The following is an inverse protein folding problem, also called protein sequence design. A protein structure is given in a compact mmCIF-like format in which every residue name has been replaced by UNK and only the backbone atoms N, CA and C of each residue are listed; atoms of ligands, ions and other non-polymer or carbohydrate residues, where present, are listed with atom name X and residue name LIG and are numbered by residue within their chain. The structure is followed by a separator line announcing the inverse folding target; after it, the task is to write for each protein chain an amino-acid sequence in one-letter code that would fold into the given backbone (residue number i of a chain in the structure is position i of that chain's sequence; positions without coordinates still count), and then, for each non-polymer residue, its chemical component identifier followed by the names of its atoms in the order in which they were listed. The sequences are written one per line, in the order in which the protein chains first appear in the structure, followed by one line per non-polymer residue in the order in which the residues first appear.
data_IF_573995594613
#
_entry.id   IF_573995594613
#
_cell.length_a   1.000
_cell.length_b   1.000
_cell.length_c   1.000
_cell.angle_alpha   90.00
_cell.angle_beta   90.00
_cell.angle_gamma   90.00
#
_symmetry.space_group_name_H-M   'P 1'
#
loop_
_entity.id
_entity.type
_entity.pdbx_description
1 polymer ?
#
# COMPACT_ATOMS: atom_id res chain seq x y z
N UNK A 1 -19.31 1.95 -6.15
CA UNK A 1 -18.48 2.29 -5.12
C UNK A 1 -18.70 4.32 -4.92
N UNK A 2 -19.19 4.77 -3.99
CA UNK A 2 -19.01 6.68 -3.74
C UNK A 2 -17.77 6.61 -3.00
N UNK A 3 -17.17 6.33 -1.98
CA UNK A 3 -16.35 6.70 -1.10
C UNK A 3 -15.41 5.52 -0.86
N UNK A 4 -14.33 5.27 -1.49
CA UNK A 4 -13.53 3.83 -1.41
C UNK A 4 -11.58 4.02 -1.92
N UNK A 5 -11.13 2.94 -0.99
CA UNK A 5 -9.67 3.18 -1.60
C UNK A 5 -8.93 1.79 -1.86
N UNK A 6 -8.26 1.59 -2.92
CA UNK A 6 -7.80 0.53 -3.13
C UNK A 6 -6.27 -0.02 -2.29
N UNK A 7 -6.26 -1.31 -2.22
CA UNK A 7 -5.28 -2.24 -1.76
C UNK A 7 -4.53 -2.77 -2.50
N UNK A 8 -3.56 -2.29 -3.24
CA UNK A 8 -2.20 -3.40 -4.16
C UNK A 8 -1.64 -3.97 -2.99
N UNK A 9 -1.83 -5.56 -2.88
CA UNK A 9 -1.20 -6.23 -1.77
C UNK A 9 -0.32 -6.99 -2.88
N UNK A 10 -0.65 -8.83 -2.20
CA UNK A 10 0.44 -9.60 -2.76
C UNK A 10 1.00 -9.79 -2.47
N UNK A 11 2.12 -9.09 -1.60
CA UNK A 11 3.30 -8.81 -1.53
C UNK A 11 3.77 -8.41 0.13
N UNK A 12 3.33 -10.01 0.70
CA UNK A 12 2.80 -11.12 0.53
C UNK A 12 1.46 -11.26 0.95
N UNK A 13 0.59 -12.20 0.63
CA UNK A 13 -0.85 -12.35 0.79
C UNK A 13 -1.06 -12.42 1.55
N UNK A 14 -0.47 -13.12 3.05
CA UNK A 14 -0.78 -12.72 4.23
C UNK A 14 -0.43 -11.60 4.95
N UNK A 15 0.40 -10.97 4.45
CA UNK A 15 0.80 -9.38 4.79
C UNK A 15 -1.00 -8.77 4.62
N UNK A 16 -1.05 -9.08 3.12
CA UNK A 16 -2.46 -8.17 2.75
C UNK A 16 -3.60 -8.45 3.74
N UNK A 17 -3.70 -9.90 3.76
CA UNK A 17 -4.82 -10.63 4.71
C UNK A 17 -5.14 -9.98 6.41
N UNK A 18 -3.72 -9.38 6.64
CA UNK A 18 -3.39 -8.84 7.83
C UNK A 18 -3.31 -7.98 7.80
N UNK A 19 -3.02 -6.83 6.95
CA UNK A 19 -3.25 -5.48 7.01
C UNK A 19 -4.82 -5.43 7.01
N UNK A 20 -6.05 -6.35 6.33
CA UNK A 20 -7.28 -6.09 6.54
C UNK A 20 -7.86 -5.85 7.09
N UNK A 21 -7.45 -7.23 8.07
CA UNK A 21 -7.78 -7.53 9.51
C UNK A 21 -7.37 -6.50 10.64
N UNK A 22 -6.17 -5.65 10.19
CA UNK A 22 -6.07 -4.79 10.87
C UNK A 22 -6.56 -3.39 10.88
N UNK A 23 -7.22 -2.86 9.77
CA UNK A 23 -7.96 -2.21 9.70
C UNK A 23 -9.23 -2.29 10.07
N UNK A 24 -10.19 -3.45 9.69
CA UNK A 24 -11.24 -3.43 10.16
C UNK A 24 -11.09 -3.34 12.00
N UNK A 25 -10.04 -3.71 12.42
CA UNK A 25 -10.23 -4.01 14.00
C UNK A 25 -9.90 -2.91 14.61
N UNK A 26 -9.53 -1.76 14.18
CA UNK A 26 -9.45 -0.61 14.38
C UNK A 26 -10.79 0.73 14.01
N UNK A 27 -11.72 0.54 13.40
CA UNK A 27 -12.80 0.87 12.96
C UNK A 27 -13.76 1.01 14.29
N UNK A 28 -14.40 1.39 14.80
CA UNK A 28 -15.72 1.23 15.22
C UNK A 28 -17.07 0.88 14.81
N UNK A 29 -17.14 -0.22 15.05
CA UNK A 29 -18.22 -1.21 14.68
C UNK A 29 -19.14 -1.09 15.11
N UNK A 30 -20.49 -0.83 14.98
CA UNK A 30 -21.84 -1.12 15.11
C UNK A 30 -23.04 -1.99 14.39
N UNK A 31 -22.93 -2.01 12.65
CA UNK A 31 -23.41 -2.77 11.86
C UNK A 31 -22.14 -2.87 11.08
N UNK A 32 -22.40 -3.54 9.71
CA UNK A 32 -21.77 -4.02 8.36
C UNK A 32 -21.55 -2.78 7.74
N UNK A 33 -22.50 -1.75 7.60
CA UNK A 33 -22.09 -0.37 6.77
C UNK A 33 -21.41 0.67 8.00
N UNK A 34 -20.58 0.41 8.86
CA UNK A 34 -19.63 0.73 9.16
C UNK A 34 -18.51 0.96 9.07
N UNK A 35 -17.99 -0.29 7.99
CA UNK A 35 -16.46 -0.84 7.87
C UNK A 35 -17.05 0.02 6.72
N UNK A 36 -14.81 0.09 6.23
CA UNK A 36 -14.64 0.95 4.82
C UNK A 36 -15.29 0.04 3.99
N UNK A 37 -15.59 1.04 2.55
CA UNK A 37 -15.63 0.35 1.43
C UNK A 37 -13.71 0.44 1.04
N UNK A 38 -13.63 -0.96 0.40
CA UNK A 38 -12.33 -0.78 -0.05
C UNK A 38 -12.13 -2.07 -1.52
N UNK A 39 -11.38 -2.05 -2.01
CA UNK A 39 -10.97 -3.34 -3.17
C UNK A 39 -9.34 -3.51 -3.18
N UNK A 40 -9.64 -5.15 -2.49
CA UNK A 40 -8.70 -5.55 -2.91
C UNK A 40 -7.73 -6.19 -3.42
N UNK A 41 -6.85 -6.03 -4.79
CA UNK A 41 -5.83 -6.36 -5.50
C UNK A 41 -5.29 -7.40 -4.55
N UNK A 42 -4.88 -8.38 -4.79
CA UNK A 42 -4.03 -9.89 -3.95
C UNK A 42 -3.27 -10.27 -5.45
N UNK A 43 -2.02 -9.31 -5.93
CA UNK A 43 -1.54 -10.49 -7.15
C UNK A 43 0.01 -11.20 -6.66
N UNK A 44 -0.28 -12.27 -6.56
CA UNK A 44 0.54 -13.12 -5.71
C UNK A 44 1.78 -13.43 -6.86
N UNK A 45 1.53 -12.73 -8.21
CA UNK A 45 2.83 -13.36 -9.04
C UNK A 45 3.40 -11.97 -9.28
N UNK A 46 3.42 -10.92 -8.45
CA UNK A 46 4.49 -9.88 -8.79
C UNK A 46 5.84 -10.27 -8.26
N UNK A 47 6.62 -10.43 -9.13
CA UNK A 47 7.91 -10.47 -8.88
C UNK A 47 8.33 -10.74 -6.71
N UNK A 48 9.69 -10.61 -7.36
CA UNK A 48 10.51 -10.39 -5.39
C UNK A 48 11.16 -9.44 -5.97
N UNK A 49 10.44 -8.24 -5.23
CA UNK A 49 11.25 -6.94 -4.90
C UNK A 49 12.84 -6.92 -4.22
N UNK A 50 12.88 -8.29 -3.18
CA UNK A 50 14.31 -7.90 -2.48
C UNK A 50 15.14 -8.13 -3.63
N UNK A 51 14.97 -9.36 -4.51
CA UNK A 51 15.89 -10.07 -5.46
C UNK A 51 16.09 -8.90 -6.80
N UNK A 52 14.99 -8.62 -7.12
CA UNK A 52 15.20 -7.54 -8.16
C UNK A 52 16.28 -5.98 -7.67
N UNK A 53 16.05 -5.63 -6.12
CA UNK A 53 16.52 -4.30 -5.72
C UNK A 53 18.34 -5.18 -5.55
N UNK A 54 18.33 -6.28 -4.80
CA UNK A 54 19.60 -6.56 -4.87
C UNK A 54 20.20 -7.00 -6.20
N UNK A 55 19.69 -7.59 -7.17
CA UNK A 55 20.33 -7.67 -8.21
C UNK A 55 19.29 -7.37 -9.57
N UNK A 56 19.57 -6.67 -10.03
CA UNK A 56 18.72 -5.97 -11.57
C UNK A 56 18.50 -6.86 -13.14
N UNK A 57 19.56 -7.96 -12.51
CA UNK A 57 18.77 -8.97 -13.54
C UNK A 57 18.34 -9.62 -13.65
N UNK A 58 17.55 -9.81 -11.71
CA UNK A 58 16.41 -10.85 -11.61
C UNK A 58 15.24 -10.12 -12.05
N UNK A 59 14.05 -10.63 -12.37
CA UNK A 59 12.60 -9.91 -13.00
C UNK A 59 11.90 -8.70 -11.87
N UNK A 60 11.65 -7.83 -12.58
CA UNK A 60 11.63 -6.75 -12.38
C UNK A 60 10.19 -6.70 -11.84
N UNK A 61 9.65 -5.94 -10.63
CA UNK A 61 8.00 -5.75 -10.56
C UNK A 61 7.42 -4.77 -11.00
N UNK A 62 8.03 -4.04 -11.43
CA UNK A 62 7.64 -2.23 -11.49
C UNK A 62 6.50 -2.48 -12.66
N UNK A 63 6.64 -3.77 -13.53
CA UNK A 63 5.41 -3.99 -14.57
C UNK A 63 3.99 -4.50 -14.38
N UNK A 64 4.48 -5.58 -13.19
CA UNK A 64 3.14 -5.81 -12.74
C UNK A 64 2.53 -4.67 -11.84
N UNK A 65 3.05 -4.48 -10.72
CA UNK A 65 2.81 -3.06 -10.43
C UNK A 65 2.30 -2.40 -10.84
N UNK A 66 3.18 -1.71 -11.97
CA UNK A 66 2.44 -0.49 -12.65
C UNK A 66 0.62 -1.23 -13.58
N UNK A 67 0.16 -1.85 -13.92
CA UNK A 67 -0.64 -2.88 -14.20
C UNK A 67 -1.49 -2.67 -13.31
N UNK A 68 -1.79 -3.27 -12.34
CA UNK A 68 -2.59 -3.38 -11.24
C UNK A 68 -2.81 -1.70 -11.02
N UNK A 69 -1.82 -0.87 -10.54
CA UNK A 69 -2.22 0.27 -10.15
C UNK A 69 -2.97 1.17 -11.15
N UNK A 70 -2.63 1.04 -12.56
CA UNK A 70 -3.09 1.59 -13.65
C UNK A 70 -4.71 0.90 -13.61
N UNK A 71 -4.94 -0.36 -13.52
CA UNK A 71 -5.95 -1.44 -13.78
C UNK A 71 -7.27 -0.76 -12.71
N UNK A 72 -6.72 -0.48 -11.08
CA UNK A 72 -7.34 0.15 -10.51
C UNK A 72 -7.95 1.55 -10.38
N UNK A 73 -6.87 2.83 -10.92
CA UNK A 73 -7.29 3.60 -11.46
C UNK A 73 -8.42 4.01 -11.94
N UNK A 74 -8.70 3.30 -12.92
CA UNK A 74 -9.55 3.09 -13.79
C UNK A 74 -11.00 3.37 -12.76
N UNK A 75 -11.20 3.08 -11.52
CA UNK A 75 -12.55 2.50 -10.39
C UNK A 75 -12.49 3.92 -10.14
N UNK A 76 -11.54 5.11 -10.23
CA UNK A 76 -11.58 5.93 -9.64
C UNK A 76 -11.15 6.01 -7.67
N UNK A 77 -10.52 5.02 -7.40
CA UNK A 77 -10.29 5.33 -5.93
C UNK A 77 -10.19 6.66 -5.20
N UNK A 78 -10.61 6.72 -3.86
CA UNK A 78 -9.97 8.36 -3.32
C UNK A 78 -8.40 8.18 -3.05
N UNK A 79 -8.08 6.70 -2.69
CA UNK A 79 -6.59 6.70 -2.76
C UNK A 79 -6.26 5.28 -2.79
N UNK A 80 -5.02 5.07 -2.83
CA UNK A 80 -4.23 3.57 -2.86
C UNK A 80 -2.86 4.05 -1.89
N UNK A 81 -3.37 2.28 -1.23
CA UNK A 81 -1.97 1.85 0.11
C UNK A 81 -1.80 0.51 -0.50
N UNK A 82 -0.51 0.60 -0.49
CA UNK A 82 0.57 -0.80 -0.53
C UNK A 82 0.91 -1.39 0.68
N UNK A 83 0.80 -2.44 1.42
CA UNK A 83 1.07 -3.04 2.69
C UNK A 83 2.32 -4.07 1.90
N UNK A 84 3.63 -3.68 1.52
CA UNK A 84 4.68 -3.64 1.56
C UNK A 84 6.09 -2.62 1.37
N UNK A 85 6.74 -3.09 1.98
CA UNK A 85 7.95 -2.03 2.08
C UNK A 85 8.63 -1.49 1.16
N UNK A 86 9.15 -3.25 0.63
CA UNK A 86 10.28 -2.88 -0.50
C UNK A 86 9.33 -2.68 -1.80
N UNK A 87 8.25 -2.75 -1.90
CA UNK A 87 7.22 -2.00 -3.05
C UNK A 87 7.27 -0.57 -3.46
N UNK A 88 7.69 -0.19 -2.07
CA UNK A 88 7.61 1.23 -2.67
C UNK A 88 9.33 1.97 -2.92
N UNK A 89 9.84 1.35 -3.26
CA UNK A 89 11.06 1.16 -4.07
C UNK A 89 11.17 2.06 -5.22
N UNK A 90 9.63 1.92 -6.15
CA UNK A 90 9.08 2.54 -7.44
C UNK A 90 7.46 3.38 -6.59
N UNK A 91 7.54 3.64 -6.05
CA UNK A 91 7.00 4.98 -5.07
C UNK A 91 6.19 6.03 -6.11
N UNK A 92 7.40 6.83 -6.66
CA UNK A 92 7.53 8.05 -7.19
C UNK A 92 6.95 7.63 -9.20
N UNK A 93 7.40 6.44 -9.24
CA UNK A 93 7.19 6.23 -10.53
C UNK A 93 6.02 5.60 -10.48
N UNK A 94 5.42 4.76 -9.10
CA UNK A 94 4.35 4.23 -9.33
C UNK A 94 3.21 5.29 -9.42
N UNK A 95 3.40 6.24 -8.33
CA UNK A 95 2.39 7.70 -8.32
C UNK A 95 2.46 8.93 -8.75
N UNK A 96 3.14 8.65 -10.01
CA UNK A 96 3.10 9.32 -11.33
C UNK A 96 2.16 8.80 -12.55
N UNK A 97 1.79 7.82 -12.40
CA UNK A 97 1.08 7.01 -13.26
C UNK A 97 -0.24 7.62 -13.22
N UNK A 98 -0.90 8.05 -12.35
CA UNK A 98 -2.16 8.42 -11.72
C UNK A 98 -2.41 9.54 -10.92
N UNK A 99 -3.71 10.62 -10.79
CA UNK A 99 -3.37 11.55 -10.11
C UNK A 99 -4.38 11.30 -8.68
N UNK A 100 -4.62 10.20 -9.10
CA UNK A 100 -4.94 9.38 -7.27
C UNK A 100 -4.04 9.07 -6.47
N UNK A 101 -4.26 10.09 -5.42
CA UNK A 101 -3.45 9.87 -4.16
C UNK A 101 -2.76 8.41 -3.62
N UNK A 102 -1.47 8.41 -3.88
CA UNK A 102 -0.76 7.21 -3.42
C UNK A 102 -0.17 7.49 -2.25
N UNK A 103 -0.72 6.82 -1.03
CA UNK A 103 0.03 7.00 0.36
C UNK A 103 0.82 6.10 0.35
N UNK A 104 2.24 6.98 0.94
CA UNK A 104 3.67 6.19 1.48
C UNK A 104 3.84 5.83 2.15
N UNK A 105 3.93 4.52 2.77
CA UNK A 105 3.72 3.86 4.10
C UNK A 105 4.89 4.52 5.17
N UNK A 106 6.04 4.27 4.52
CA UNK A 106 7.22 4.66 6.10
C UNK A 106 6.94 6.33 5.86
N UNK A 107 6.68 6.99 5.50
CA UNK A 107 6.45 8.69 5.30
C UNK A 107 5.49 8.87 6.50
N UNK A 108 4.26 7.87 6.43
CA UNK A 108 3.01 8.24 7.14
C UNK A 108 3.61 7.44 8.67
N UNK A 109 4.61 6.54 9.04
CA UNK A 109 5.37 5.83 9.81
C UNK A 109 5.82 6.60 10.56
N UNK A 110 6.69 7.44 9.71
CA UNK A 110 7.60 8.39 10.52
C UNK A 110 6.80 9.46 11.12
N UNK A 111 5.48 10.10 10.44
CA UNK A 111 4.81 11.01 10.71
C UNK A 111 4.34 10.58 11.97
N UNK A 112 3.88 9.64 11.87
CA UNK A 112 2.90 8.98 13.33
C UNK A 112 3.96 9.04 14.60
N UNK A 113 5.18 8.36 14.47
CA UNK A 113 6.17 8.74 15.59
C UNK A 113 6.22 9.88 15.92
N UNK A 114 6.79 10.84 14.91
CA UNK A 114 6.68 12.19 15.52
C UNK A 114 5.96 12.67 16.57
N UNK A 115 4.64 12.89 15.60
CA UNK A 115 3.62 13.06 16.09
C UNK A 115 3.33 12.51 17.54
N UNK A 116 3.24 11.53 17.99
CA UNK A 116 3.20 10.53 19.29
C UNK A 116 4.53 10.95 20.43
N UNK A 117 5.91 10.52 19.43
CA UNK A 117 6.94 10.86 20.93
C UNK A 117 7.49 11.95 19.75
N UNK A 118 7.17 13.12 20.66
CA UNK A 118 7.90 14.57 19.92
C UNK A 118 9.51 15.10 20.46
N UNK A 119 9.39 14.17 21.83
CA UNK A 119 10.58 14.37 22.45
C UNK A 119 11.82 13.64 22.36
N UNK A 120 11.61 12.26 21.51
CA UNK A 120 12.65 11.57 21.09
C UNK A 120 13.78 11.61 20.77
N UNK A 121 14.83 11.00 21.11
CA UNK A 121 16.22 11.31 20.43
C UNK A 121 16.43 11.07 19.37
N UNK A 122 17.20 11.75 18.23
CA UNK A 122 17.87 10.71 17.51
C UNK A 122 19.24 9.39 17.64
N UNK A 123 18.72 8.38 17.26
CA UNK A 123 20.00 7.16 17.78
C UNK A 123 21.33 7.89 17.13
N UNK A 124 22.47 8.11 17.53
CA UNK A 124 23.44 8.18 16.50
C UNK A 124 24.31 6.74 16.29
#
# INVERSE_FOLDING_TARGET
MEHFFSIIGGMGTIATESYVRLINSRVKIKCDQDYLNYILVNDAQIPDRTAYIKDHTQPDFFPALRSDVLSQAQLKPDFFVMPCNTAHYYYNELASLTDVPFLHMMRIAIHNFIDNYPNEKRLD
#
